data_IF_494045847526
#
_entry.id   IF_494045847526
#
_cell.length_a   1.000
_cell.length_b   1.000
_cell.length_c   1.000
_cell.angle_alpha   90.00
_cell.angle_beta   90.00
_cell.angle_gamma   90.00
#
_symmetry.space_group_name_H-M   'P 1'
#
loop_
_entity.id
_entity.type
_entity.pdbx_description
1 polymer ?
#
# COMPACT_ATOMS: atom_id res chain seq x y z
N UNK A 1 16.32 -8.24 -26.14
CA UNK A 1 15.09 -9.19 -25.29
C UNK A 1 16.17 -8.69 -23.90
N UNK A 2 17.47 -9.58 -23.99
CA UNK A 2 18.47 -9.27 -22.51
C UNK A 2 18.33 -7.82 -22.18
N UNK A 3 19.07 -7.19 -23.56
CA UNK A 3 19.66 -5.77 -23.04
C UNK A 3 18.68 -4.61 -22.88
N UNK A 4 17.43 -5.44 -23.57
CA UNK A 4 16.09 -4.08 -23.55
C UNK A 4 15.44 -4.28 -22.03
N UNK A 5 15.59 -5.51 -21.64
CA UNK A 5 15.14 -5.38 -19.97
C UNK A 5 16.33 -5.19 -18.86
N UNK A 6 17.58 -5.47 -19.42
CA UNK A 6 17.87 -4.45 -18.51
C UNK A 6 18.25 -2.60 -18.55
N UNK A 7 17.80 -2.68 -19.71
CA UNK A 7 17.91 -1.28 -20.12
C UNK A 7 16.27 -0.74 -19.21
N UNK A 8 15.41 -1.13 -19.35
CA UNK A 8 14.34 -0.68 -18.95
C UNK A 8 14.37 -1.06 -17.34
N UNK A 9 14.91 -1.86 -17.04
CA UNK A 9 15.71 -2.15 -15.55
C UNK A 9 15.87 -0.95 -15.05
N UNK A 10 17.36 -0.60 -15.54
CA UNK A 10 17.94 0.81 -15.08
C UNK A 10 17.45 1.61 -15.11
N UNK A 11 16.43 2.54 -16.18
CA UNK A 11 15.87 3.29 -16.67
C UNK A 11 14.80 3.94 -15.34
N UNK A 12 13.91 2.45 -14.83
CA UNK A 12 13.05 2.88 -13.74
C UNK A 12 13.76 2.84 -12.53
N UNK A 13 14.97 2.56 -12.62
CA UNK A 13 16.16 2.70 -11.33
C UNK A 13 16.59 4.11 -11.31
N UNK A 14 17.04 4.99 -12.65
CA UNK A 14 17.35 6.02 -12.33
C UNK A 14 16.62 7.30 -12.38
N UNK A 15 15.12 6.50 -12.93
CA UNK A 15 13.83 7.76 -12.46
C UNK A 15 13.16 7.50 -11.31
N UNK A 16 13.81 6.45 -10.23
CA UNK A 16 13.51 6.43 -8.72
C UNK A 16 14.38 7.02 -7.75
N UNK A 17 15.51 6.93 -8.51
CA UNK A 17 16.69 7.84 -8.07
C UNK A 17 17.03 9.34 -8.45
N UNK A 18 16.38 9.72 -9.48
CA UNK A 18 15.94 11.03 -9.42
C UNK A 18 15.99 11.92 -8.12
N UNK A 19 17.07 12.96 -7.53
CA UNK A 19 16.80 13.89 -6.81
C UNK A 19 15.11 14.28 -6.26
N UNK A 20 14.78 14.66 -7.04
CA UNK A 20 13.61 15.30 -6.87
C UNK A 20 12.49 14.45 -6.76
N UNK A 21 12.10 13.07 -6.94
CA UNK A 21 11.45 11.95 -6.90
C UNK A 21 11.57 11.49 -5.94
N UNK A 22 12.75 11.29 -5.05
CA UNK A 22 13.23 10.53 -4.01
C UNK A 22 13.12 11.82 -2.74
N UNK A 23 13.56 12.90 -3.02
CA UNK A 23 12.85 14.14 -2.06
C UNK A 23 11.64 14.16 -1.58
N UNK A 24 10.79 14.62 -2.99
CA UNK A 24 9.63 14.49 -2.74
C UNK A 24 8.59 13.79 -2.36
N UNK A 25 9.21 12.29 -3.07
CA UNK A 25 8.02 11.04 -2.55
C UNK A 25 8.40 10.13 -1.91
N UNK A 26 9.63 10.17 -1.67
CA UNK A 26 10.46 8.82 -1.30
C UNK A 26 10.11 9.18 0.04
N UNK A 27 11.02 10.03 0.58
CA UNK A 27 11.68 10.91 1.72
C UNK A 27 10.59 10.89 2.77
N UNK A 28 9.17 11.37 2.43
CA UNK A 28 8.30 11.89 3.12
C UNK A 28 7.68 10.58 3.65
N UNK A 29 7.70 10.07 2.92
CA UNK A 29 6.88 8.61 3.23
C UNK A 29 8.08 7.90 4.23
N UNK A 30 9.10 7.60 4.52
CA UNK A 30 9.88 7.28 5.31
C UNK A 30 9.63 8.07 7.09
N UNK A 31 9.82 9.67 6.59
CA UNK A 31 9.54 10.49 7.82
C UNK A 31 8.12 10.25 8.38
N UNK A 32 7.05 10.28 7.52
CA UNK A 32 5.87 9.99 8.23
C UNK A 32 6.09 8.65 9.17
N UNK A 33 6.14 7.21 8.16
CA UNK A 33 6.63 6.03 9.25
C UNK A 33 7.41 6.03 10.41
N UNK A 34 8.47 7.09 10.48
CA UNK A 34 9.57 7.07 11.17
C UNK A 34 7.96 8.24 12.73
N UNK A 35 7.98 9.24 11.91
CA UNK A 35 7.09 9.99 13.20
C UNK A 35 5.82 8.81 13.54
N UNK A 36 4.88 7.88 12.80
CA UNK A 36 4.59 7.03 13.19
C UNK A 36 5.27 5.96 14.41
N UNK A 37 6.29 5.59 14.35
CA UNK A 37 7.11 5.25 14.89
C UNK A 37 7.64 5.17 16.29
N UNK A 38 7.95 6.67 16.63
CA UNK A 38 8.38 7.55 17.62
C UNK A 38 7.94 8.13 18.14
N UNK A 39 6.79 8.64 17.34
CA UNK A 39 6.31 10.42 18.20
C UNK A 39 4.68 10.01 18.60
N UNK A 40 4.17 8.58 17.92
CA UNK A 40 2.88 8.38 18.80
C UNK A 40 3.04 7.16 19.62
N UNK A 41 2.23 7.61 20.23
CA UNK A 41 2.35 6.54 21.77
C UNK A 41 2.07 5.27 21.73
N UNK A 42 2.38 4.44 22.03
CA UNK A 42 2.32 2.87 21.61
C UNK A 42 1.11 2.94 22.48
N UNK A 43 0.24 3.20 23.51
CA UNK A 43 -1.23 3.15 24.36
C UNK A 43 -2.27 3.54 23.15
N UNK A 44 -2.07 4.17 22.40
CA UNK A 44 -2.87 5.07 21.67
C UNK A 44 -3.11 3.90 20.22
N UNK A 45 -2.21 3.50 19.69
CA UNK A 45 -2.23 2.89 18.55
C UNK A 45 -3.12 1.51 19.22
N UNK A 46 -2.72 0.85 20.16
CA UNK A 46 -2.89 0.13 21.17
C UNK A 46 -4.58 -0.22 21.39
N UNK A 47 -5.03 1.34 21.53
CA UNK A 47 -6.18 1.62 21.79
C UNK A 47 -7.01 1.34 20.67
N UNK A 48 -6.84 2.07 19.54
CA UNK A 48 -7.85 2.38 18.51
C UNK A 48 -7.38 1.10 16.96
N UNK A 49 -6.14 0.55 17.50
CA UNK A 49 -5.84 -0.10 15.95
C UNK A 49 -5.35 -1.48 16.87
N UNK A 50 -5.46 -1.51 18.62
CA UNK A 50 -4.71 -3.11 18.69
C UNK A 50 -5.74 -4.15 18.56
N UNK A 51 -5.11 -5.22 18.93
CA UNK A 51 -6.09 -6.37 18.55
C UNK A 51 -7.00 -6.71 20.18
N UNK A 52 -6.88 -5.85 20.72
CA UNK A 52 -8.17 -5.92 21.95
C UNK A 52 -9.45 -4.49 21.19
N UNK A 53 -8.69 -3.66 20.23
CA UNK A 53 -10.08 -2.84 19.96
C UNK A 53 -11.42 -3.56 19.07
N UNK A 54 -12.29 -2.97 19.35
CA UNK A 54 -13.32 -2.96 18.57
C UNK A 54 -13.23 -2.85 16.45
N UNK A 55 -12.96 -4.34 16.33
CA UNK A 55 -12.38 -4.93 15.30
C UNK A 55 -13.01 -4.25 13.96
N UNK A 56 -14.66 -4.12 14.02
CA UNK A 56 -14.93 -3.34 12.92
C UNK A 56 -15.19 -1.77 12.80
N UNK A 57 -14.43 -1.03 14.21
CA UNK A 57 -14.32 0.40 14.05
C UNK A 57 -12.97 0.40 13.81
N UNK A 58 -12.03 -0.18 13.86
CA UNK A 58 -10.46 -0.06 14.22
C UNK A 58 -10.28 -0.72 12.26
N UNK A 59 -10.93 -1.46 11.56
CA UNK A 59 -10.59 -2.02 10.22
C UNK A 59 -11.60 -1.02 9.68
N UNK A 60 -12.64 -0.01 10.06
CA UNK A 60 -13.13 0.86 8.87
C UNK A 60 -12.34 1.69 8.87
N UNK A 61 -11.77 2.45 10.29
CA UNK A 61 -11.17 3.59 10.22
C UNK A 61 -9.32 3.28 9.59
N UNK A 62 -8.99 2.37 9.60
CA UNK A 62 -7.99 1.93 8.85
C UNK A 62 -8.10 1.61 7.42
N UNK A 63 -9.08 1.51 6.66
CA UNK A 63 -9.36 1.10 5.51
C UNK A 63 -9.99 2.86 5.24
N UNK A 64 -10.34 3.55 5.70
CA UNK A 64 -10.53 5.13 5.20
C UNK A 64 -8.83 5.95 5.77
N UNK A 65 -8.14 5.73 6.39
CA UNK A 65 -6.96 6.32 6.42
C UNK A 65 -6.20 6.02 5.53
N UNK A 66 -6.34 4.33 4.94
CA UNK A 66 -5.43 4.44 3.76
C UNK A 66 -6.10 5.17 2.75
N UNK A 67 -7.49 5.10 2.32
CA UNK A 67 -7.70 5.97 1.31
C UNK A 67 -7.69 7.41 1.08
N UNK A 68 -7.92 7.90 2.06
CA UNK A 68 -7.28 9.39 2.22
C UNK A 68 -6.04 9.85 2.37
N UNK A 69 -5.00 8.87 2.45
CA UNK A 69 -3.51 8.90 2.65
C UNK A 69 -3.12 9.17 0.95
N UNK A 70 -4.16 7.73 0.21
CA UNK A 70 -3.75 8.18 -1.04
C UNK A 70 -2.45 7.57 -1.50
N UNK A 71 -1.63 6.69 -0.87
CA UNK A 71 -0.36 6.23 -0.86
C UNK A 71 0.07 5.22 -1.99
N UNK A 72 1.58 5.78 -2.47
CA UNK A 72 1.82 4.35 -3.65
C UNK A 72 2.08 3.19 -2.59
N UNK A 73 2.47 1.97 -3.35
CA UNK A 73 2.80 1.19 -2.32
C UNK A 73 4.06 0.84 -1.93
N UNK A 74 4.96 2.09 -2.47
CA UNK A 74 6.08 2.20 -2.26
C UNK A 74 6.37 2.94 -0.71
N UNK A 75 5.16 3.57 -0.55
CA UNK A 75 4.94 4.40 0.64
C UNK A 75 4.13 3.79 1.97
N UNK A 76 3.22 3.30 1.52
CA UNK A 76 2.18 2.30 2.74
C UNK A 76 3.16 1.02 3.22
N UNK A 77 4.04 0.76 2.90
CA UNK A 77 4.87 0.11 3.52
C UNK A 77 5.52 0.09 4.56
N UNK A 78 6.33 1.39 4.62
CA UNK A 78 7.15 1.62 5.74
C UNK A 78 5.74 1.91 6.69
N UNK A 79 4.87 2.75 6.78
CA UNK A 79 4.02 2.73 7.27
C UNK A 79 3.07 1.59 8.22
N UNK A 80 2.66 0.83 7.46
CA UNK A 80 2.38 -0.33 7.55
C UNK A 80 3.33 -0.73 8.29
N UNK A 81 4.50 -1.13 8.31
CA UNK A 81 5.57 -1.99 9.20
C UNK A 81 5.82 -0.99 10.79
N UNK A 82 5.42 -0.04 10.75
CA UNK A 82 5.47 1.12 11.66
C UNK A 82 4.54 0.43 12.67
N UNK A 83 3.03 0.65 12.20
CA UNK A 83 1.69 0.43 12.88
C UNK A 83 2.17 -1.25 13.01
N UNK A 84 2.27 -2.14 12.58
CA UNK A 84 2.71 -3.35 12.81
C UNK A 84 3.51 -3.79 13.95
N UNK A 85 4.74 -3.12 13.87
CA UNK A 85 5.70 -3.06 15.01
C UNK A 85 5.21 -2.39 16.59
N UNK A 86 4.20 -1.58 16.47
CA UNK A 86 3.81 -0.60 17.89
C UNK A 86 2.90 -1.71 18.39
N UNK A 87 2.68 -2.40 17.93
CA UNK A 87 0.99 -3.38 18.45
C UNK A 87 0.16 -3.23 17.30
N UNK A 88 -0.29 -2.47 16.95
CA UNK A 88 -1.50 -2.42 15.44
C UNK A 88 -2.00 -3.89 15.16
N UNK A 89 -3.75 -4.44 15.52
CA UNK A 89 -3.94 -5.79 15.25
C UNK A 89 -3.63 -5.91 13.50
N UNK A 90 -3.15 -7.20 13.22
CA UNK A 90 -2.91 -7.52 11.75
C UNK A 90 -4.41 -7.25 11.04
N UNK A 91 -5.45 -7.28 11.39
CA UNK A 91 -6.76 -6.93 10.84
C UNK A 91 -6.45 -5.56 10.20
N UNK A 92 -6.37 -4.54 11.20
CA UNK A 92 -6.78 -3.01 10.75
C UNK A 92 -5.18 -2.56 9.75
N UNK A 93 -3.82 -3.45 9.94
CA UNK A 93 -3.22 -3.34 10.03
C UNK A 93 -2.89 -3.65 8.46
N UNK A 94 -3.41 -4.59 7.90
CA UNK A 94 -3.15 -5.38 6.61
C UNK A 94 -4.77 -4.59 5.52
N UNK A 95 -5.82 -4.04 6.53
CA UNK A 95 -6.92 -3.45 5.79
C UNK A 95 -6.15 -1.74 4.80
N UNK A 96 -5.23 -1.12 6.41
CA UNK A 96 -4.76 0.18 6.00
C UNK A 96 -3.50 -0.85 4.68
N UNK A 97 -3.00 -1.54 4.31
CA UNK A 97 -1.86 -1.97 3.56
C UNK A 97 -2.28 -2.03 2.50
N UNK A 98 -3.79 -3.00 1.99
CA UNK A 98 -4.77 -2.77 0.75
C UNK A 98 -5.03 -1.30 0.64
N UNK A 99 -5.71 -1.10 1.27
CA UNK A 99 -6.31 0.87 0.91
C UNK A 99 -5.95 1.47 0.61
N UNK A 100 -4.34 2.51 1.80
CA UNK A 100 -3.63 2.60 0.67
C UNK A 100 -2.96 2.95 -1.50
N UNK A 101 -2.89 2.30 -1.19
CA UNK A 101 -2.34 2.13 -2.80
C UNK A 101 -3.86 1.39 -3.66
N UNK A 102 -4.93 0.86 -3.28
CA UNK A 102 -6.14 0.28 -4.13
C UNK A 102 -7.14 1.39 -4.33
N UNK A 103 -6.96 2.25 -3.42
CA UNK A 103 -8.20 3.57 -3.38
C UNK A 103 -7.35 4.79 -3.07
N UNK A 104 -6.28 4.81 -4.36
CA UNK A 104 -6.02 6.28 -4.67
C UNK A 104 -6.55 6.98 -5.48
N UNK A 105 -7.08 8.51 -4.69
CA UNK A 105 -8.02 9.37 -5.09
C UNK A 105 -7.68 9.73 -6.58
N UNK A 106 -6.12 10.15 -7.13
CA UNK A 106 -6.12 10.14 -8.78
C UNK A 106 -6.46 8.79 -9.59
N UNK A 107 -6.19 7.80 -9.35
CA UNK A 107 -6.26 6.73 -9.63
C UNK A 107 -7.86 6.42 -9.85
N UNK A 108 -9.12 6.61 -8.60
CA UNK A 108 -10.47 6.84 -8.83
C UNK A 108 -11.10 7.55 -10.25
N UNK A 109 -9.98 9.42 -10.05
CA UNK A 109 -11.17 9.42 -11.10
C UNK A 109 -10.21 9.34 -12.26
N UNK A 110 -9.33 9.44 -12.61
CA UNK A 110 -8.39 8.57 -13.82
C UNK A 110 -8.97 7.15 -14.11
N UNK A 111 -9.83 5.98 -13.46
CA UNK A 111 -10.41 4.98 -13.91
C UNK A 111 -11.61 5.21 -13.97
N UNK A 112 -12.70 6.04 -13.64
CA UNK A 112 -13.31 7.10 -13.86
C UNK A 112 -13.97 7.59 -15.55
N UNK A 113 -12.97 8.41 -15.58
CA UNK A 113 -12.72 9.52 -16.75
C UNK A 113 -12.70 8.34 -17.63
N UNK A 114 -11.37 7.22 -18.05
CA UNK A 114 -11.05 6.42 -18.86
C UNK A 114 -11.49 5.10 -18.98
N UNK A 115 -12.17 4.78 -17.88
CA UNK A 115 -12.73 3.46 -18.19
C UNK A 115 -14.21 3.27 -18.59
N UNK A 116 -14.74 4.51 -17.29
CA UNK A 116 -16.06 4.60 -17.15
C UNK A 116 -16.89 3.38 -16.23
N UNK A 117 -17.58 2.64 -16.33
CA UNK A 117 -18.17 2.06 -15.54
C UNK A 117 -17.44 1.01 -14.46
N UNK A 118 -16.11 0.42 -15.47
CA UNK A 118 -15.28 -0.45 -15.12
C UNK A 118 -14.10 0.41 -13.76
N UNK A 119 -13.89 1.63 -14.07
CA UNK A 119 -13.56 2.77 -13.07
C UNK A 119 -14.38 3.07 -11.49
N UNK A 120 -15.55 3.09 -11.94
CA UNK A 120 -16.30 3.08 -10.67
C UNK A 120 -16.69 1.90 -10.09
N UNK A 121 -17.05 0.58 -10.54
CA UNK A 121 -17.08 -1.03 -9.42
C UNK A 121 -15.57 -1.46 -9.55
N UNK A 122 -14.31 -0.96 -9.82
CA UNK A 122 -12.61 -0.41 -9.21
C UNK A 122 -13.20 -0.42 -8.00
N UNK A 123 -13.69 0.94 -8.16
CA UNK A 123 -13.41 1.71 -6.40
C UNK A 123 -14.58 1.22 -5.68
N UNK A 124 -15.58 1.05 -6.04
CA UNK A 124 -16.34 0.24 -4.72
C UNK A 124 -15.76 -1.27 -4.35
N UNK A 125 -15.21 -2.01 -5.31
CA UNK A 125 -14.79 -3.06 -4.93
C UNK A 125 -13.60 -2.94 -4.27
N UNK A 126 -12.54 -2.10 -4.19
CA UNK A 126 -11.42 -1.69 -3.53
C UNK A 126 -11.64 -1.50 -2.34
N UNK A 127 -12.95 -0.51 -2.41
CA UNK A 127 -13.65 -0.17 -0.45
C UNK A 127 -14.08 -1.30 0.07
N UNK A 128 -14.50 -2.03 -0.72
CA UNK A 128 -15.52 -3.86 0.15
C UNK A 128 -14.11 -4.61 0.45
N UNK A 129 -13.33 -4.88 -0.75
CA UNK A 129 -11.54 -5.58 -0.60
C UNK A 129 -11.41 -5.24 0.92
N UNK A 130 -11.11 -3.90 1.27
CA UNK A 130 -9.82 -3.24 2.12
C UNK A 130 -10.35 -3.51 3.29
N UNK A 131 -11.86 -3.77 3.56
CA UNK A 131 -12.69 -4.17 4.62
C UNK A 131 -13.03 -5.69 4.72
N UNK A 132 -12.86 -6.48 3.90
CA UNK A 132 -12.86 -7.97 4.15
C UNK A 132 -11.21 -8.66 3.86
N UNK A 133 -10.45 -8.19 3.30
CA UNK A 133 -9.39 -8.48 3.66
C UNK A 133 -8.67 -8.55 5.15
N UNK A 134 -9.15 -7.03 5.62
CA UNK A 134 -8.97 -6.64 6.89
C UNK A 134 -9.48 -7.96 7.81
N UNK A 135 -10.78 -7.84 7.94
CA UNK A 135 -11.49 -8.88 8.32
C UNK A 135 -11.30 -10.15 8.31
N UNK A 136 -10.93 -11.05 7.27
CA UNK A 136 -10.21 -12.23 7.26
C UNK A 136 -8.70 -12.69 7.95
N UNK A 137 -8.47 -11.70 7.68
CA UNK A 137 -6.91 -11.55 8.53
C UNK A 137 -7.08 -11.69 9.83
N UNK A 138 -7.61 -10.57 10.38
CA UNK A 138 -8.19 -10.93 11.73
C UNK A 138 -8.79 -11.83 12.20
N UNK A 139 -9.45 -12.51 11.66
CA UNK A 139 -10.38 -14.12 11.80
C UNK A 139 -9.35 -14.94 12.06
N UNK A 140 -8.12 -14.95 11.30
CA UNK A 140 -7.12 -16.20 10.97
C UNK A 140 -6.29 -15.99 12.36
N UNK A 141 -5.86 -14.98 12.03
CA UNK A 141 -4.40 -14.44 12.63
C UNK A 141 -4.55 -13.32 14.00
N UNK A 142 -5.94 -13.20 14.64
CA UNK A 142 -6.00 -11.91 15.40
C UNK A 142 -5.69 -12.62 16.98
N UNK A 143 -6.45 -13.81 17.08
CA UNK A 143 -6.27 -14.65 18.03
C UNK A 143 -4.73 -14.71 18.81
N UNK A 144 -4.23 -15.31 17.49
CA UNK A 144 -2.48 -15.94 17.68
C UNK A 144 -1.65 -14.42 18.11
N UNK A 145 -2.05 -13.26 17.48
CA UNK A 145 -1.45 -12.08 17.73
C UNK A 145 -1.63 -11.73 19.14
N UNK A 146 -2.77 -11.93 19.80
CA UNK A 146 -2.88 -11.37 21.16
C UNK A 146 -2.38 -11.80 22.14
N UNK A 147 -2.08 -13.53 21.68
CA UNK A 147 -1.76 -14.39 22.78
C UNK A 147 0.17 -14.15 22.95
N UNK A 148 0.47 -13.76 21.49
CA UNK A 148 1.93 -13.18 21.41
C UNK A 148 2.02 -12.00 22.28
N UNK A 149 0.90 -11.16 22.06
CA UNK A 149 1.31 -9.90 22.93
C UNK A 149 1.22 -9.99 24.65
N UNK A 150 0.00 -11.29 24.97
CA UNK A 150 0.36 -11.23 26.08
C UNK A 150 1.24 -11.99 26.80
N UNK A 151 1.96 -13.17 25.67
CA UNK A 151 3.11 -13.62 26.90
C UNK A 151 4.54 -12.67 26.73
N UNK A 152 4.18 -11.38 25.53
CA UNK A 152 5.40 -10.07 26.15
C UNK A 152 4.98 -9.25 27.12
N UNK A 153 4.11 -9.55 28.29
CA UNK A 153 3.49 -8.53 28.90
C UNK A 153 3.45 -7.00 28.67
N UNK A 154 2.66 -6.83 27.34
CA UNK A 154 2.40 -6.00 26.50
C UNK A 154 1.03 -5.92 27.23
N UNK A 155 0.58 -5.24 28.44
CA UNK A 155 -0.99 -4.49 28.50
C UNK A 155 -1.51 -4.12 27.76
N UNK A 156 -3.28 -4.12 27.75
CA UNK A 156 -3.65 -3.66 26.68
C UNK A 156 -3.69 -2.08 27.75
N UNK A 157 -3.81 -0.96 26.43
CA UNK A 157 -3.65 0.34 27.20
C UNK A 157 -4.87 0.48 27.86
N UNK A 158 -4.00 1.46 28.92
CA UNK A 158 -4.97 2.29 29.84
C UNK A 158 -5.02 3.91 29.64
N UNK A 159 -5.69 4.51 29.24
CA UNK A 159 -5.67 5.79 29.25
C UNK A 159 -5.05 6.75 28.75
N UNK A 160 -3.60 6.84 28.00
CA UNK A 160 -2.64 7.97 27.64
C UNK A 160 -3.99 8.53 26.95
N UNK A 161 -3.84 9.96 27.16
CA UNK A 161 -4.30 11.09 25.60
C UNK A 161 -3.35 11.41 24.26
N UNK A 162 -4.53 11.55 23.26
CA UNK A 162 -3.86 11.40 22.32
C UNK A 162 -2.62 12.36 21.88
N UNK A 163 -2.28 12.10 21.52
CA UNK A 163 -0.36 12.93 21.14
C UNK A 163 -0.67 13.56 20.03
N UNK A 164 -1.37 14.96 20.59
CA UNK A 164 -1.99 15.50 18.92
C UNK A 164 -0.56 16.24 18.37
N UNK A 165 0.57 16.34 19.09
CA UNK A 165 1.63 17.26 18.62
C UNK A 165 2.20 16.48 17.45
N UNK A 166 1.85 15.07 17.48
CA UNK A 166 2.63 13.75 16.65
C UNK A 166 1.46 13.80 15.68
N UNK A 167 0.69 14.14 15.65
CA UNK A 167 -0.65 13.85 14.89
C UNK A 167 -0.78 15.25 13.97
N UNK A 168 -0.25 15.89 14.38
CA UNK A 168 0.30 17.61 14.03
C UNK A 168 1.10 17.50 12.69
N UNK A 169 2.15 16.69 13.15
CA UNK A 169 3.38 16.95 12.14
C UNK A 169 3.03 15.93 11.50
N UNK A 170 2.64 14.36 11.33
CA UNK A 170 1.76 13.90 10.59
C UNK A 170 0.75 13.93 9.71
N UNK A 171 -0.27 14.50 10.23
CA UNK A 171 -0.52 15.63 9.44
C UNK A 171 -0.42 16.68 8.19
N UNK A 172 0.84 17.44 8.98
CA UNK A 172 1.39 18.30 8.36
C UNK A 172 2.54 17.28 7.18
N UNK A 173 2.75 16.47 7.29
CA UNK A 173 3.51 15.58 5.99
C UNK A 173 2.83 14.70 5.66
N UNK A 174 1.54 14.48 5.27
CA UNK A 174 0.38 13.49 4.65
C UNK A 174 0.21 14.47 4.07
N UNK A 175 0.09 16.25 4.37
CA UNK A 175 -0.15 17.32 3.22
C UNK A 175 0.26 17.50 1.93
N UNK A 176 1.91 16.73 2.59
CA UNK A 176 2.98 17.13 1.21
C UNK A 176 2.16 16.43 0.08
N UNK A 177 1.49 14.69 0.37
CA UNK A 177 1.20 14.37 -0.59
C UNK A 177 -0.06 14.60 -1.49
N UNK A 178 -1.18 15.70 -0.70
CA UNK A 178 -1.97 15.82 -1.31
C UNK A 178 -1.57 17.13 -2.34
N UNK A 179 -0.80 17.96 -1.85
CA UNK A 179 -0.77 18.52 -2.70
C UNK A 179 0.02 18.45 -4.15
N UNK A 180 -0.43 19.37 -5.45
CA UNK A 180 0.17 19.00 -6.57
C UNK A 180 1.67 19.23 -7.09
N UNK A 181 1.85 20.77 -7.07
CA UNK A 181 3.47 21.46 -7.37
C UNK A 181 4.22 20.92 -6.85
N UNK A 182 5.14 20.54 -7.68
CA UNK A 182 6.64 20.42 -6.79
C UNK A 182 7.09 20.96 -5.84
N UNK A 183 6.84 21.96 -5.95
CA UNK A 183 7.54 23.49 -5.09
C UNK A 183 6.92 23.45 -4.04
N UNK A 184 5.18 23.99 -3.86
CA UNK A 184 4.79 23.59 -2.47
C UNK A 184 5.28 22.19 -1.58
N UNK A 185 5.33 21.25 -2.37
CA UNK A 185 6.10 20.12 -1.51
C UNK A 185 7.09 19.89 -0.80
N UNK A 186 7.97 21.04 -1.75
CA UNK A 186 9.07 21.34 -0.74
C UNK A 186 9.13 22.06 0.61
N UNK A 187 8.12 23.12 0.21
CA UNK A 187 7.89 24.35 1.29
C UNK A 187 7.27 23.45 2.70
N UNK A 188 6.18 22.36 2.67
CA UNK A 188 5.44 21.97 3.24
C UNK A 188 6.28 21.04 3.99
N UNK A 189 7.41 20.56 3.41
CA UNK A 189 8.02 19.42 3.76
C UNK A 189 9.29 20.24 5.00
N UNK A 190 9.90 21.45 4.37
CA UNK A 190 10.22 22.18 5.23
C UNK A 190 9.95 22.55 6.83
N UNK A 191 8.43 23.00 6.24
CA UNK A 191 7.11 23.54 7.60
C UNK A 191 7.35 22.40 8.21
N UNK A 192 7.19 21.13 8.01
CA UNK A 192 7.33 20.02 8.88
C UNK A 192 8.04 19.64 9.60
N UNK A 193 9.05 19.78 8.80
CA UNK A 193 10.50 19.66 9.72
C UNK A 193 11.20 20.82 10.78
N UNK A 194 10.63 21.47 10.47
CA UNK A 194 10.97 23.02 11.18
C UNK A 194 9.91 22.80 12.37
N UNK A 195 8.82 22.35 12.32
CA UNK A 195 7.80 22.28 13.06
C UNK A 195 7.87 21.34 13.99
N UNK A 196 8.02 20.26 13.66
CA UNK A 196 9.18 19.04 14.41
C UNK A 196 10.19 19.06 15.27
N UNK A 197 10.69 20.03 14.65
CA UNK A 197 12.06 20.92 15.36
C UNK A 197 11.78 21.83 16.50
N UNK A 198 10.57 22.56 16.69
CA UNK A 198 10.10 23.41 17.55
C UNK A 198 8.86 22.34 18.74
N UNK A 199 8.00 21.62 17.92
CA UNK A 199 7.57 21.17 19.19
C UNK A 199 8.09 19.48 19.88
N UNK A 200 9.47 18.77 19.27
CA UNK A 200 9.92 18.12 19.91
C UNK A 200 11.34 18.17 21.12
N UNK A 201 11.44 17.41 22.04
CA UNK A 201 12.42 17.53 22.58
C UNK A 201 13.55 16.85 21.59
N UNK A 202 14.83 16.98 22.50
CA UNK A 202 16.10 16.39 21.98
C UNK A 202 16.16 14.66 21.85
N UNK A 203 15.32 14.45 22.35
CA UNK A 203 15.50 12.42 21.99
C UNK A 203 14.16 12.40 21.56
N UNK A 204 13.29 13.20 21.51
CA UNK A 204 12.13 12.35 20.24
C UNK A 204 12.49 13.14 18.92
N UNK A 205 12.86 13.92 18.62
CA UNK A 205 13.73 14.17 17.35
C UNK A 205 14.81 13.13 17.01
N UNK A 206 15.84 13.19 17.93
CA UNK A 206 16.83 12.03 17.81
C UNK A 206 16.12 10.24 17.27
N UNK A 207 15.11 10.11 18.15
CA UNK A 207 14.42 8.78 17.79
C UNK A 207 13.02 9.03 16.05
N UNK A 208 12.88 10.15 16.20
CA UNK A 208 12.30 10.51 15.04
C UNK A 208 12.78 10.16 14.12
N UNK A 209 14.49 10.66 13.84
CA UNK A 209 15.11 10.38 12.17
C UNK A 209 15.84 9.35 12.41
N UNK A 210 15.64 8.76 14.26
CA UNK A 210 16.81 7.00 14.12
C UNK A 210 15.51 6.11 13.55
N UNK A 211 14.43 6.29 13.85
CA UNK A 211 13.54 5.05 13.10
C UNK A 211 13.14 5.48 11.72
N UNK A 212 12.89 6.64 11.44
CA UNK A 212 13.02 6.87 9.71
C UNK A 212 14.10 6.04 8.66
N UNK A 213 15.62 6.66 9.35
CA UNK A 213 16.73 5.67 8.66
C UNK A 213 16.68 4.71 8.84
N UNK A 214 16.19 4.04 9.89
CA UNK A 214 16.40 2.69 9.84
C UNK A 214 15.04 1.80 8.95
N UNK A 215 13.93 2.12 8.81
CA UNK A 215 13.17 1.96 8.00
C UNK A 215 13.23 2.19 6.61
N UNK A 216 14.35 3.22 6.21
CA UNK A 216 14.88 3.28 5.31
C UNK A 216 16.01 2.37 4.79
N UNK A 217 17.15 1.84 5.16
CA UNK A 217 17.45 0.97 5.06
C UNK A 217 17.31 -0.38 5.33
N UNK A 218 16.05 -0.58 5.53
CA UNK A 218 15.41 -1.97 5.74
C UNK A 218 14.70 -1.90 4.42
N UNK A 219 13.90 -0.92 3.86
CA UNK A 219 12.94 -1.13 2.43
C UNK A 219 13.72 -0.75 1.64
N UNK A 220 14.47 0.22 1.68
CA UNK A 220 14.88 0.90 -0.12
C UNK A 220 15.58 -0.13 -0.53
N UNK A 221 16.64 -0.94 -0.62
CA UNK A 221 17.37 -1.78 -0.92
C UNK A 221 16.66 -2.71 -1.62
N UNK A 222 15.71 -3.22 -0.84
CA UNK A 222 14.62 -4.48 -1.35
C UNK A 222 13.71 -3.81 -2.58
N UNK A 223 13.22 -2.19 -2.27
CA UNK A 223 12.31 -1.65 -3.74
C UNK A 223 13.12 -1.54 -4.47
N UNK A 224 14.34 -1.26 -4.37
CA UNK A 224 14.87 -0.62 -5.87
C UNK A 224 15.61 -2.05 -6.46
N UNK A 225 16.03 -3.36 -5.69
CA UNK A 225 15.92 -4.78 -6.59
C UNK A 225 14.51 -5.04 -7.07
N UNK A 226 13.25 -5.38 -6.22
CA UNK A 226 12.33 -5.52 -7.04
C UNK A 226 11.57 -5.01 -7.86
N UNK A 227 12.33 -3.45 -8.00
CA UNK A 227 11.43 -2.55 -8.99
C UNK A 227 12.45 -2.93 -9.80
N UNK A 228 13.68 -3.31 -9.82
CA UNK A 228 14.57 -3.62 -11.34
C UNK A 228 14.28 -5.07 -11.86
N UNK A 229 13.87 -6.10 -11.02
CA UNK A 229 13.32 -7.61 -11.21
C UNK A 229 11.91 -7.27 -12.04
N UNK A 230 10.52 -6.36 -11.62
CA UNK A 230 10.03 -6.26 -11.92
C UNK A 230 9.60 -5.42 -13.01
N UNK A 231 10.41 -4.47 -13.56
CA UNK A 231 10.44 -3.86 -14.95
C UNK A 231 11.25 -4.73 -15.92
N UNK A 232 12.48 -5.20 -15.70
CA UNK A 232 13.02 -6.25 -16.31
C UNK A 232 11.73 -7.14 -17.20
N UNK A 233 10.86 -7.85 -15.85
CA UNK A 233 9.85 -9.07 -16.64
C UNK A 233 9.14 -8.22 -17.56
N UNK A 234 8.22 -6.84 -17.89
CA UNK A 234 7.69 -6.17 -18.32
C UNK A 234 7.94 -6.40 -19.79
N UNK A 235 9.19 -6.67 -20.44
CA UNK A 235 9.80 -6.51 -21.52
C UNK A 235 9.29 -8.46 -21.93
N UNK A 236 9.38 -9.47 -21.06
CA UNK A 236 9.27 -10.50 -21.71
C UNK A 236 8.03 -11.14 -21.34
N UNK A 237 7.09 -10.49 -21.05
CA UNK A 237 5.65 -10.67 -20.91
C UNK A 237 5.03 -10.06 -22.20
N UNK A 238 4.92 -10.27 -23.82
CA UNK A 238 4.39 -9.70 -24.68
C UNK A 238 2.61 -9.38 -24.08
N UNK A 239 2.31 -8.30 -24.93
CA UNK A 239 0.91 -8.23 -24.90
C UNK A 239 -0.51 -8.96 -25.25
N UNK A 240 0.08 -9.62 -26.58
CA UNK A 240 -1.00 -10.64 -26.63
C UNK A 240 -1.00 -11.87 -26.28
N UNK A 241 0.34 -12.52 -25.78
CA UNK A 241 -0.17 -13.42 -24.62
C UNK A 241 -1.03 -13.25 -23.45
N UNK A 242 -1.33 -11.88 -22.87
CA UNK A 242 -1.90 -11.16 -21.97
C UNK A 242 -3.23 -11.45 -22.33
N UNK A 243 -3.65 -10.63 -23.70
CA UNK A 243 -4.79 -10.96 -23.86
C UNK A 243 -5.48 -12.49 -24.37
N UNK A 244 -4.46 -13.06 -24.91
CA UNK A 244 -5.37 -14.50 -24.96
C UNK A 244 -5.57 -15.17 -23.83
N UNK A 245 -4.36 -14.87 -23.09
CA UNK A 245 -5.10 -15.47 -21.07
C UNK A 245 -6.24 -15.43 -20.95
N UNK A 246 -6.15 -13.81 -20.80
CA UNK A 246 -7.58 -12.86 -19.95
C UNK A 246 -8.82 -12.12 -21.13
N UNK A 247 -8.80 -12.70 -22.37
CA UNK A 247 -10.43 -12.50 -23.27
C UNK A 247 -11.66 -12.99 -23.03
N UNK A 248 -11.09 -14.39 -21.76
CA UNK A 248 -12.11 -15.20 -21.70
C UNK A 248 -12.70 -14.63 -20.56
N UNK A 249 -13.92 -14.63 -20.07
CA UNK A 249 -15.10 -14.39 -19.13
C UNK A 249 -15.45 -15.52 -18.52
N UNK A 250 -13.89 -15.80 -17.45
CA UNK A 250 -13.40 -16.98 -16.55
C UNK A 250 -13.15 -16.82 -15.57
N UNK A 251 -13.71 -17.25 -14.54
CA UNK A 251 -13.05 -17.30 -13.20
C UNK A 251 -11.34 -17.32 -13.40
N UNK A 252 -11.16 -18.36 -14.00
CA UNK A 252 -9.48 -18.57 -13.90
C UNK A 252 -8.64 -17.61 -15.02
N UNK A 253 -9.66 -16.82 -15.74
CA UNK A 253 -8.74 -15.53 -16.53
C UNK A 253 -8.99 -14.78 -15.49
N UNK A 254 -9.96 -14.36 -14.48
CA UNK A 254 -9.49 -13.10 -13.66
C UNK A 254 -8.35 -13.83 -12.42
N UNK A 255 -8.28 -14.60 -12.02
CA UNK A 255 -6.95 -15.13 -11.11
C UNK A 255 -5.89 -14.83 -11.77
N UNK A 256 -6.00 -15.71 -13.00
CA UNK A 256 -4.72 -15.46 -13.60
C UNK A 256 -4.46 -14.15 -14.09
N UNK A 257 -5.62 -13.16 -14.56
CA UNK A 257 -5.03 -11.36 -14.48
C UNK A 257 -4.97 -10.72 -13.35
N UNK A 258 -5.76 -11.54 -11.99
CA UNK A 258 -5.04 -10.87 -10.17
C UNK A 258 -3.47 -11.20 -10.19
N UNK A 259 -2.89 -12.53 -10.72
CA UNK A 259 -1.37 -13.12 -10.25
C UNK A 259 -0.28 -12.30 -10.96
N UNK A 260 -1.08 -11.85 -12.59
CA UNK A 260 0.04 -11.14 -13.14
C UNK A 260 -0.32 -9.78 -12.99
N UNK A 261 -1.20 -9.03 -12.44
CA UNK A 261 -0.98 -7.59 -11.88
C UNK A 261 -0.43 -7.84 -10.58
N UNK A 262 -0.50 -8.44 -9.72
CA UNK A 262 0.27 -8.33 -8.54
C UNK A 262 1.74 -8.74 -9.22
N UNK A 263 1.72 -9.41 -9.92
CA UNK A 263 3.59 -9.39 -10.41
C UNK A 263 4.51 -8.11 -11.12
N UNK A 264 3.57 -7.69 -11.98
CA UNK A 264 4.10 -6.95 -12.60
C UNK A 264 3.59 -5.63 -11.70
N UNK A 265 4.65 -4.81 -11.71
CA UNK A 265 5.04 -3.75 -11.22
C UNK A 265 4.64 -2.45 -11.85
N UNK A 266 3.17 -1.92 -11.68
CA UNK A 266 2.40 -0.65 -12.45
C UNK A 266 2.98 0.52 -11.60
N UNK A 267 3.10 1.50 -12.12
CA UNK A 267 2.27 2.76 -11.59
C UNK A 267 1.19 3.09 -11.20
N UNK A 268 0.47 3.29 -10.21
CA UNK A 268 -0.88 3.67 -9.99
C UNK A 268 -1.65 4.26 -11.31
N UNK A 269 -0.63 5.15 -11.45
CA UNK A 269 -1.35 6.33 -12.51
C UNK A 269 -1.40 5.86 -13.99
N UNK A 270 -0.41 4.90 -14.24
CA UNK A 270 0.15 4.10 -15.82
C UNK A 270 -0.60 3.10 -16.01
N UNK A 271 -1.18 2.54 -15.08
CA UNK A 271 -1.77 0.62 -14.80
C UNK A 271 -3.07 1.10 -15.27
N UNK A 272 -4.03 2.38 -15.55
CA UNK A 272 -5.10 2.82 -15.98
C UNK A 272 -5.01 2.53 -17.55
N UNK A 273 -4.53 3.42 -18.24
CA UNK A 273 -4.02 3.67 -20.08
C UNK A 273 -3.52 2.38 -20.30
N UNK A 274 -3.19 1.54 -19.34
CA UNK A 274 -2.23 0.36 -20.07
C UNK A 274 -3.68 -0.64 -20.16
N UNK A 275 -4.52 -0.80 -19.01
CA UNK A 275 -5.61 -1.54 -18.97
C UNK A 275 -6.46 -1.30 -19.82
N UNK A 276 -6.40 -0.22 -20.03
CA UNK A 276 -7.62 0.54 -21.22
C UNK A 276 -6.85 -0.25 -22.80
N UNK A 277 -6.02 -0.06 -22.71
CA UNK A 277 -5.41 -0.70 -24.37
C UNK A 277 -5.52 -2.25 -24.25
N UNK A 278 -5.53 -2.61 -22.89
CA UNK A 278 -5.55 -4.39 -23.20
C UNK A 278 -7.49 -4.97 -23.30
N UNK A 279 -8.06 -3.53 -22.89
CA UNK A 279 -9.54 -4.13 -23.28
C UNK A 279 -9.98 -3.66 -24.57
N UNK A 280 -9.08 -2.77 -25.15
CA UNK A 280 -9.36 -2.62 -26.67
C UNK A 280 -8.37 -3.84 -27.74
N UNK A 281 -7.79 -4.52 -26.68
CA UNK A 281 -6.98 -5.91 -27.56
C UNK A 281 -7.79 -6.73 -27.28
N UNK A 282 -9.21 -6.70 -26.59
CA UNK A 282 -10.20 -8.22 -26.54
C UNK A 282 -9.71 -8.85 -24.78
N UNK A 283 -9.06 -7.84 -24.01
CA UNK A 283 -9.01 -8.71 -22.44
C UNK A 283 -10.96 -8.57 -21.83
N UNK A 284 -11.08 -9.25 -21.21
CA UNK A 284 -12.59 -9.11 -20.54
C UNK A 284 -12.91 -8.35 -19.32
N UNK A 285 -14.15 -7.85 -19.30
CA UNK A 285 -14.15 -6.75 -18.15
C UNK A 285 -13.67 -6.87 -16.75
N UNK A 286 -13.92 -8.38 -16.72
CA UNK A 286 -13.66 -9.26 -15.08
C UNK A 286 -12.35 -8.99 -14.61
N UNK A 287 -11.35 -9.45 -15.67
CA UNK A 287 -10.26 -9.75 -15.49
C UNK A 287 -9.37 -8.25 -15.64
N UNK A 288 -9.70 -7.10 -16.27
CA UNK A 288 -9.61 -5.76 -16.08
C UNK A 288 -9.97 -5.44 -14.80
N UNK A 289 -10.94 -5.54 -13.84
CA UNK A 289 -11.33 -4.93 -12.48
C UNK A 289 -10.07 -5.77 -12.21
N UNK A 290 -9.80 -7.13 -11.90
CA UNK A 290 -9.19 -8.15 -11.08
C UNK A 290 -7.86 -7.40 -11.00
N UNK A 291 -7.39 -7.40 -12.65
CA UNK A 291 -5.79 -6.38 -12.28
C UNK A 291 -5.40 -5.33 -11.90
N UNK A 292 -6.82 -4.54 -11.66
CA UNK A 292 -6.70 -2.83 -11.21
C UNK A 292 -6.67 -3.42 -9.80
N UNK A 293 -7.27 -4.28 -9.12
CA UNK A 293 -7.69 -4.11 -7.79
C UNK A 293 -6.14 -4.78 -7.00
N UNK A 294 -5.70 -6.26 -7.94
CA UNK A 294 -4.35 -6.50 -7.32
C UNK A 294 -3.11 -5.66 -7.61
N UNK A 295 -3.32 -5.37 -8.46
CA UNK A 295 -1.98 -4.90 -9.22
C UNK A 295 -1.35 -3.65 -8.04
N UNK A 296 -2.27 -2.71 -7.69
CA UNK A 296 -1.61 -1.71 -6.69
C UNK A 296 -1.55 -1.69 -5.52
N UNK A 297 -2.29 -3.31 -5.05
CA UNK A 297 -1.86 -3.55 -3.80
C UNK A 297 -0.89 -4.69 -3.49
N UNK A 298 -0.75 -4.94 -4.98
CA UNK A 298 0.47 -5.87 -4.91
C UNK A 298 1.67 -5.64 -5.69
N UNK A 299 2.92 -6.03 -5.48
CA UNK A 299 4.18 -5.74 -6.34
C UNK A 299 5.11 -7.22 -6.08
N UNK A 300 5.89 -6.88 -6.88
CA UNK A 300 7.41 -8.47 -6.28
C UNK A 300 8.01 -7.65 -5.13
N UNK A 301 8.28 -6.05 -4.69
CA UNK A 301 9.04 -5.60 -3.64
C UNK A 301 8.46 -5.69 -2.38
N UNK A 302 7.19 -5.65 -2.78
CA UNK A 302 5.65 -5.61 -1.28
C UNK A 302 5.33 -7.17 -1.23
N UNK A 303 5.24 -7.83 -1.51
CA UNK A 303 5.42 -8.99 -1.50
C UNK A 303 6.45 -9.38 -0.52
N UNK A 304 7.79 -9.27 -1.02
CA UNK A 304 8.86 -9.55 -0.38
C UNK A 304 9.02 -9.18 1.11
N UNK A 305 8.58 -7.47 1.07
CA UNK A 305 8.89 -6.71 2.04
C UNK A 305 7.65 -7.46 3.21
N UNK A 306 6.61 -7.47 2.73
CA UNK A 306 5.61 -8.26 3.61
C UNK A 306 5.39 -9.37 4.19
N UNK A 307 6.30 -10.23 3.48
CA UNK A 307 6.58 -11.36 3.97
C UNK A 307 7.72 -11.62 4.70
N UNK A 308 8.46 -10.60 5.06
CA UNK A 308 9.88 -9.90 6.13
C UNK A 308 9.34 -9.41 7.49
N UNK A 309 7.97 -8.85 7.22
CA UNK A 309 7.51 -8.01 8.17
C UNK A 309 6.48 -9.08 9.25
N UNK A 310 5.79 -9.60 8.75
CA UNK A 310 4.84 -10.37 9.20
C UNK A 310 4.92 -11.84 9.61
N UNK A 311 5.82 -12.09 8.44
CA UNK A 311 6.60 -13.84 8.45
C UNK A 311 5.49 -14.37 7.17
N UNK A 312 6.33 -15.30 6.76
CA UNK A 312 5.38 -16.09 5.39
C UNK A 312 4.29 -16.57 5.84
N UNK A 313 4.00 -17.25 6.75
CA UNK A 313 2.68 -17.86 6.90
C UNK A 313 1.53 -16.38 6.86
N UNK A 314 1.74 -15.12 7.49
CA UNK A 314 0.87 -14.47 7.33
C UNK A 314 1.16 -13.68 6.34
N UNK A 315 1.74 -13.35 5.59
CA UNK A 315 2.35 -12.49 4.18
C UNK A 315 1.96 -13.26 3.33
N UNK A 316 1.78 -14.71 3.07
CA UNK A 316 1.23 -15.09 1.63
C UNK A 316 -0.12 -15.21 1.77
N UNK A 317 -0.55 -15.82 3.17
CA UNK A 317 -2.11 -15.41 3.15
C UNK A 317 -2.76 -14.16 2.42
N UNK A 318 -2.46 -13.31 3.19
CA UNK A 318 -2.17 -12.05 2.25
C UNK A 318 -2.71 -11.66 1.20
N UNK A 319 -1.59 -12.14 0.93
CA UNK A 319 -1.40 -12.10 -1.07
C UNK A 319 -2.24 -12.92 -1.65
N UNK A 320 -2.52 -14.13 -1.22
CA UNK A 320 -3.77 -14.92 -1.80
C UNK A 320 -4.63 -14.19 -1.60
N UNK A 321 -5.53 -13.87 -0.65
CA UNK A 321 -6.89 -13.36 -0.48
C UNK A 321 -6.84 -11.95 -0.82
N UNK A 322 -5.82 -11.15 -1.35
CA UNK A 322 -5.77 -10.24 -2.29
C UNK A 322 -6.18 -10.77 -3.91
N UNK A 323 -5.65 -11.63 -4.12
CA UNK A 323 -5.50 -12.53 -5.32
C UNK A 323 -6.93 -13.16 -5.61
N UNK A 324 -7.26 -13.27 -4.40
CA UNK A 324 -8.60 -14.38 -4.43
C UNK A 324 -9.95 -13.29 -4.79
N UNK A 325 -9.62 -12.49 -3.89
CA UNK A 325 -10.96 -11.55 -3.85
C UNK A 325 -10.91 -10.08 -4.92
N UNK A 326 -10.09 -10.30 -5.53
CA UNK A 326 -9.58 -9.11 -6.70
C UNK A 326 -10.12 -10.55 -7.96
N UNK A 327 -9.96 -11.39 -7.86
CA UNK A 327 -10.37 -12.33 -8.97
C UNK A 327 -12.25 -12.69 -9.04
N UNK A 328 -12.52 -12.56 -7.42
CA UNK A 328 -13.94 -12.77 -6.96
C UNK A 328 -14.95 -11.30 -7.71
N UNK A 329 -14.31 -10.17 -6.96
CA UNK A 329 -14.81 -8.96 -7.56
C UNK A 329 -15.02 -9.02 -9.63
N UNK A 330 -13.73 -9.33 -10.11
CA UNK A 330 -13.90 -9.23 -11.43
C UNK A 330 -15.12 -9.91 -11.90
N UNK A 331 -15.10 -11.37 -11.55
CA UNK A 331 -16.33 -12.02 -11.57
C UNK A 331 -17.83 -12.04 -11.23
N UNK A 332 -17.75 -10.88 -9.92
CA UNK A 332 -19.08 -10.69 -9.95
C UNK A 332 -19.69 -9.42 -10.90
N UNK A 333 -18.33 -8.80 -11.60
CA UNK A 333 -19.19 -7.53 -12.63
C UNK A 333 -19.24 -8.39 -13.39
N UNK A 334 -18.70 -8.99 -13.94
CA UNK A 334 -18.85 -9.84 -14.99
C UNK A 334 -20.45 -10.49 -14.56
N UNK A 335 -20.93 -10.77 -13.79
CA UNK A 335 -22.57 -11.64 -13.62
C UNK A 335 -23.87 -10.26 -13.40
N UNK A 336 -22.94 -9.10 -13.47
CA UNK A 336 -23.99 -8.05 -13.26
C UNK A 336 -24.18 -7.26 -14.23
N UNK A 337 -22.89 -6.97 -15.51
CA UNK A 337 -23.23 -6.34 -16.37
C UNK A 337 -22.76 -6.73 -17.96
#
# INVERSE_FOLDING_TARGET
MWQTALKEGLNTILTYLDPLHLLLGIVPAFLISGAIAALLDRESILRFFGPGANKWIAITIASIAGAILAVCSCSVIPMFTSMYKIGAGIGPATSFLYSGPAINTAAIFISAAMLGKIGWARSISAIILAFMIGLVMDLFFGKAQIREMNQKGIKTASSAGIPWKGLLVIFILVAVYMVGPNLYKGILLIAAMAIGYLLFNREQRLGWYRESWNLFKLIFPILIAGVFVASALKVFVPASVIVKLFGAESFVSNILSSIIGAVLYFSTLTEVPITRSLIEMGMSSGSAIAFLLAGPALSLPSMILINRVMGIKKGMTYIILVVLFSAVAGSVYELIF
#
